data_IF_136888055970
#
_entry.id   IF_136888055970
#
_cell.length_a   1.000
_cell.length_b   1.000
_cell.length_c   1.000
_cell.angle_alpha   90.00
_cell.angle_beta   90.00
_cell.angle_gamma   90.00
#
_symmetry.space_group_name_H-M   'P 1'
#
loop_
_entity.id
_entity.type
_entity.pdbx_description
1 polymer ?
#
# COMPACT_ATOMS: atom_id res chain seq x y z
N UNK A 1 6.93 -29.13 0.76
CA UNK A 1 5.97 -28.23 0.81
C UNK A 1 6.02 -26.78 1.37
N UNK A 2 6.29 -25.85 0.80
CA UNK A 2 6.45 -24.43 0.80
C UNK A 2 5.40 -23.77 0.80
N UNK A 3 5.47 -23.83 2.43
CA UNK A 3 4.41 -22.71 3.04
C UNK A 3 4.05 -21.27 2.60
N UNK A 4 2.76 -21.39 2.00
CA UNK A 4 2.54 -20.26 1.07
C UNK A 4 1.74 -19.21 2.99
N UNK A 5 3.28 -18.45 2.97
CA UNK A 5 2.89 -17.59 4.42
C UNK A 5 1.89 -16.87 3.77
N UNK A 6 0.54 -16.28 4.55
CA UNK A 6 -0.18 -15.22 3.42
C UNK A 6 0.82 -14.17 3.37
N UNK A 7 0.09 -12.98 3.28
CA UNK A 7 0.97 -11.57 2.90
C UNK A 7 0.69 -11.02 4.41
N UNK A 8 -0.61 -11.11 5.61
CA UNK A 8 -0.04 -10.62 7.22
C UNK A 8 0.84 -11.35 7.77
N UNK A 9 0.91 -12.36 7.34
CA UNK A 9 2.41 -12.80 8.01
C UNK A 9 3.10 -12.54 7.96
N UNK A 10 3.67 -12.16 6.85
CA UNK A 10 5.10 -11.34 5.62
C UNK A 10 5.32 -10.38 6.82
N UNK A 11 4.09 -9.14 6.62
CA UNK A 11 4.03 -7.86 7.02
C UNK A 11 4.16 -8.01 9.03
N UNK A 12 3.92 -9.68 9.69
CA UNK A 12 3.81 -9.47 10.72
C UNK A 12 5.31 -9.96 11.25
N UNK A 13 5.67 -10.41 10.08
CA UNK A 13 7.24 -11.11 10.37
C UNK A 13 8.03 -9.91 10.16
N UNK A 14 7.50 -8.52 9.20
CA UNK A 14 8.79 -7.97 8.98
C UNK A 14 8.30 -6.24 10.08
N UNK A 15 7.34 -6.43 10.78
CA UNK A 15 7.01 -5.67 12.43
C UNK A 15 7.53 -6.19 13.52
N UNK A 16 8.10 -7.50 13.19
CA UNK A 16 8.45 -7.82 14.63
C UNK A 16 10.01 -7.77 14.81
N UNK A 17 10.86 -7.42 13.10
CA UNK A 17 12.28 -7.50 13.37
C UNK A 17 12.61 -6.58 11.85
N UNK A 18 11.61 -5.61 11.48
CA UNK A 18 12.36 -4.69 10.46
C UNK A 18 13.19 -4.63 9.63
N UNK A 19 14.51 -4.46 10.68
CA UNK A 19 15.72 -4.26 10.33
C UNK A 19 16.45 -6.03 9.48
N UNK A 20 15.76 -6.84 10.33
CA UNK A 20 16.13 -8.32 9.75
C UNK A 20 15.41 -8.56 8.67
N UNK A 21 14.20 -8.36 8.55
CA UNK A 21 13.56 -9.18 7.74
C UNK A 21 12.81 -7.95 6.80
N UNK A 22 13.99 -6.91 6.48
CA UNK A 22 13.44 -5.82 5.29
C UNK A 22 13.46 -6.58 4.08
N UNK A 23 14.87 -7.25 3.73
CA UNK A 23 14.90 -7.79 2.32
C UNK A 23 13.82 -8.92 2.37
N UNK A 24 13.37 -9.69 2.97
CA UNK A 24 12.10 -10.97 3.16
C UNK A 24 10.99 -10.43 2.34
N UNK A 25 10.41 -8.95 3.09
CA UNK A 25 9.55 -8.11 2.76
C UNK A 25 9.60 -7.79 1.57
N UNK A 26 10.60 -6.94 1.28
CA UNK A 26 10.69 -6.40 0.16
C UNK A 26 10.68 -7.05 -1.27
N UNK A 27 11.02 -8.06 -0.85
CA UNK A 27 11.05 -9.36 -2.13
C UNK A 27 9.70 -9.89 -1.94
N UNK A 28 8.89 -10.11 -1.09
CA UNK A 28 7.75 -11.01 -0.94
C UNK A 28 6.52 -9.86 -1.90
N UNK A 29 5.61 -10.84 -2.24
CA UNK A 29 3.93 -10.02 -2.62
C UNK A 29 3.72 -9.83 -1.60
N UNK A 30 3.72 -9.56 -0.58
CA UNK A 30 3.68 -8.32 0.47
C UNK A 30 3.60 -6.92 0.15
N UNK A 31 4.66 -6.59 -0.79
CA UNK A 31 5.29 -5.65 -1.04
C UNK A 31 4.72 -5.51 -2.76
N UNK A 32 3.80 -4.68 -3.12
CA UNK A 32 3.45 -4.45 -4.38
C UNK A 32 4.28 -3.05 -4.99
N UNK A 33 5.37 -3.30 -6.11
CA UNK A 33 5.81 -2.12 -5.98
C UNK A 33 5.18 -1.78 -7.32
N UNK A 34 5.03 -0.17 -7.38
CA UNK A 34 4.71 0.80 -8.29
C UNK A 34 5.55 1.98 -9.08
N UNK A 35 6.43 1.80 -9.84
CA UNK A 35 7.20 2.35 -10.02
C UNK A 35 7.07 3.15 -11.78
N UNK A 36 7.68 4.10 -12.30
CA UNK A 36 7.09 5.16 -13.62
C UNK A 36 6.71 4.34 -14.31
N UNK A 37 7.22 3.14 -15.06
CA UNK A 37 7.10 2.12 -15.75
C UNK A 37 6.05 1.81 -16.10
N UNK A 38 5.38 1.69 -15.02
CA UNK A 38 4.26 0.97 -15.39
C UNK A 38 3.22 1.72 -15.54
N UNK A 39 2.08 1.34 -16.57
CA UNK A 39 1.12 2.01 -17.23
C UNK A 39 -0.35 2.26 -16.00
N UNK A 40 -1.00 2.85 -16.09
CA UNK A 40 -2.19 3.71 -15.28
C UNK A 40 -3.34 2.33 -15.67
N UNK A 41 -3.30 1.72 -16.56
CA UNK A 41 -4.20 0.65 -16.75
C UNK A 41 -3.90 -0.84 -15.91
N UNK A 42 -2.71 -0.97 -15.60
CA UNK A 42 -2.24 -2.34 -14.77
C UNK A 42 -2.68 -2.36 -13.61
N UNK A 43 -2.02 -0.84 -12.69
CA UNK A 43 -2.13 -0.31 -11.49
C UNK A 43 -3.14 -1.50 -11.17
N UNK A 44 -4.24 -1.59 -11.59
CA UNK A 44 -5.53 -2.39 -11.01
C UNK A 44 -5.21 -4.01 -11.17
N UNK A 45 -4.08 -4.22 -11.97
CA UNK A 45 -4.23 -5.79 -11.86
C UNK A 45 -3.23 -6.08 -10.83
N UNK A 46 -1.46 -5.19 -10.71
CA UNK A 46 -1.00 -5.45 -9.75
C UNK A 46 -1.55 -5.83 -8.07
N UNK A 47 -2.61 -5.04 -7.86
CA UNK A 47 -3.35 -5.14 -6.45
C UNK A 47 -4.52 -6.04 -6.27
N UNK A 48 -4.95 -6.37 -7.56
CA UNK A 48 -5.70 -8.14 -8.09
C UNK A 48 -5.26 -8.76 -7.56
N UNK A 49 -3.52 -9.00 -7.61
CA UNK A 49 -2.84 -10.34 -7.08
C UNK A 49 -2.75 -10.17 -5.57
N UNK A 50 -3.08 -9.19 -4.60
CA UNK A 50 -2.84 -9.47 -3.06
C UNK A 50 -4.44 -9.80 -3.19
N UNK A 51 -5.74 -9.33 -3.40
CA UNK A 51 -6.72 -10.21 -3.11
C UNK A 51 -7.32 -11.61 -3.18
N UNK A 52 -8.06 -11.97 -2.06
CA UNK A 52 -8.61 -13.22 -2.45
C UNK A 52 -9.31 -13.34 -3.77
N UNK A 53 -9.11 -14.66 -4.32
CA UNK A 53 -9.63 -15.20 -5.88
C UNK A 53 -11.24 -14.51 -6.21
N UNK A 54 -12.17 -14.63 -4.83
CA UNK A 54 -13.57 -14.09 -5.18
C UNK A 54 -13.74 -12.56 -4.94
N UNK A 55 -12.75 -11.82 -4.35
CA UNK A 55 -12.80 -10.63 -4.20
C UNK A 55 -12.31 -9.74 -5.38
N UNK A 56 -11.45 -9.99 -6.45
CA UNK A 56 -10.92 -10.09 -7.47
C UNK A 56 -11.38 -8.83 -8.26
N UNK A 57 -11.40 -7.57 -8.65
CA UNK A 57 -12.06 -6.69 -9.19
C UNK A 57 -11.59 -6.78 -10.85
N UNK A 58 -12.67 -6.71 -11.72
CA UNK A 58 -12.93 -6.39 -12.91
C UNK A 58 -12.72 -4.78 -13.48
N UNK A 59 -12.13 -5.11 -14.29
CA UNK A 59 -11.68 -3.51 -15.00
C UNK A 59 -11.67 -4.03 -16.18
N UNK A 60 -11.99 -2.52 -16.83
CA UNK A 60 -12.96 -1.94 -18.67
C UNK A 60 -12.06 -0.89 -18.64
N UNK A 61 -11.30 -1.02 -19.79
CA UNK A 61 -11.00 0.35 -20.07
C UNK A 61 -11.47 1.30 -21.47
N UNK A 62 -12.34 2.19 -21.31
CA UNK A 62 -12.84 2.91 -22.26
C UNK A 62 -12.25 3.86 -22.88
N UNK A 63 -12.26 4.23 -24.31
CA UNK A 63 -11.76 5.59 -24.75
C UNK A 63 -12.75 6.77 -24.29
N UNK A 64 -12.69 7.89 -23.45
CA UNK A 64 -13.28 9.08 -23.83
C UNK A 64 -13.77 9.80 -24.73
N UNK A 65 -14.98 10.08 -25.25
CA UNK A 65 -15.25 10.56 -26.83
C UNK A 65 -15.22 12.06 -26.42
N UNK A 66 -15.10 12.53 -25.20
CA UNK A 66 -15.62 13.87 -24.98
C UNK A 66 -14.12 14.48 -24.80
N UNK A 67 -13.32 14.27 -23.89
CA UNK A 67 -11.86 14.62 -23.72
C UNK A 67 -10.37 14.11 -24.26
N UNK A 68 -10.56 13.49 -25.65
CA UNK A 68 -9.61 12.54 -25.92
C UNK A 68 -9.25 11.94 -24.52
N UNK A 69 -9.77 11.62 -23.00
CA UNK A 69 -8.95 10.56 -21.98
C UNK A 69 -9.41 9.24 -22.20
N UNK A 70 -9.22 8.85 -20.91
CA UNK A 70 -10.06 7.09 -20.43
C UNK A 70 -10.35 7.41 -19.84
N UNK A 71 -11.84 5.91 -19.24
CA UNK A 71 -12.20 5.95 -18.43
C UNK A 71 -11.86 4.19 -18.41
N UNK A 72 -11.36 4.75 -16.84
CA UNK A 72 -10.90 2.83 -15.94
C UNK A 72 -12.78 2.57 -15.93
N UNK A 73 -12.97 1.32 -15.76
CA UNK A 73 -14.51 0.89 -15.40
C UNK A 73 -14.13 -0.37 -14.29
N UNK A 74 -13.71 0.23 -12.55
CA UNK A 74 -13.85 -1.04 -12.11
C UNK A 74 -15.58 -1.61 -11.67
N UNK A 75 -15.50 -2.92 -11.47
CA UNK A 75 -16.91 -3.86 -11.11
C UNK A 75 -16.35 -5.10 -10.35
N UNK A 76 -17.53 -5.18 -9.50
CA UNK A 76 -17.45 -6.70 -8.42
C UNK A 76 -18.90 -6.83 -8.72
N UNK A 77 -19.32 -7.66 -7.93
CA UNK A 77 -21.07 -8.27 -7.96
C UNK A 77 -21.97 -7.15 -7.41
N UNK A 78 -21.46 -6.10 -6.47
CA UNK A 78 -22.30 -4.95 -5.58
C UNK A 78 -21.98 -3.36 -6.59
N UNK A 79 -21.03 -3.36 -7.11
CA UNK A 79 -20.98 -1.77 -7.30
C UNK A 79 -19.85 -2.09 -8.85
N UNK A 80 -19.83 -0.12 -9.44
CA UNK A 80 -19.37 -0.16 -10.25
C UNK A 80 -19.03 1.73 -10.22
N UNK A 81 -17.44 1.45 -10.70
CA UNK A 81 -16.85 2.71 -10.09
C UNK A 81 -16.50 3.39 -11.31
N UNK A 82 -16.48 4.41 -12.16
CA UNK A 82 -15.76 5.00 -13.24
C UNK A 82 -14.44 6.09 -12.92
N UNK A 83 -13.31 5.83 -13.32
CA UNK A 83 -11.90 6.58 -12.84
C UNK A 83 -12.12 7.20 -14.28
N UNK A 84 -12.31 8.44 -14.48
CA UNK A 84 -11.52 9.16 -15.62
C UNK A 84 -9.83 9.23 -15.53
N UNK A 85 -9.07 9.01 -16.05
CA UNK A 85 -7.82 9.73 -16.69
C UNK A 85 -7.73 9.65 -18.12
N UNK A 86 -6.10 10.72 -18.07
CA UNK A 86 -5.62 11.33 -19.13
C UNK A 86 -5.20 10.22 -20.21
N UNK A 87 -3.96 9.85 -19.62
CA UNK A 87 -2.62 9.01 -19.98
C UNK A 87 -2.40 7.55 -19.89
N UNK A 88 -2.51 7.25 -20.88
CA UNK A 88 -2.48 5.57 -20.73
C UNK A 88 -0.89 5.56 -19.74
N UNK A 89 -0.17 6.60 -19.85
CA UNK A 89 1.80 6.17 -19.69
C UNK A 89 1.35 7.27 -18.48
N UNK A 90 2.07 7.01 -17.26
CA UNK A 90 2.34 7.52 -16.24
C UNK A 90 1.83 8.76 -15.82
N UNK A 91 1.26 9.38 -16.06
CA UNK A 91 0.18 11.00 -15.36
C UNK A 91 0.53 10.50 -13.73
N UNK A 92 1.34 11.00 -12.89
CA UNK A 92 1.60 10.77 -11.90
C UNK A 92 0.25 11.63 -10.86
N UNK A 93 -0.70 12.15 -11.51
CA UNK A 93 -2.47 12.64 -11.01
C UNK A 93 -2.77 11.55 -11.05
N UNK A 94 -3.26 10.81 -12.39
CA UNK A 94 -3.99 10.22 -12.63
C UNK A 94 -3.45 8.57 -11.64
N UNK A 95 -2.18 8.57 -11.23
CA UNK A 95 -2.08 7.26 -10.68
C UNK A 95 -2.72 7.76 -9.33
N UNK A 96 -2.11 8.41 -8.65
CA UNK A 96 -2.79 8.87 -7.44
C UNK A 96 -4.26 8.80 -7.55
N UNK A 97 -5.26 9.43 -8.53
CA UNK A 97 -6.36 9.22 -8.54
C UNK A 97 -6.85 7.45 -8.41
N UNK A 98 -6.36 7.05 -9.32
CA UNK A 98 -6.27 5.58 -9.19
C UNK A 98 -6.47 4.46 -8.34
N UNK A 99 -5.40 4.80 -6.92
CA UNK A 99 -5.02 4.32 -6.10
C UNK A 99 -5.96 4.02 -5.13
N UNK A 100 -6.19 5.47 -5.10
CA UNK A 100 -7.54 5.70 -3.70
C UNK A 100 -8.93 5.57 -4.48
N UNK A 101 -9.10 5.93 -5.67
CA UNK A 101 -10.33 5.22 -5.98
C UNK A 101 -10.28 3.67 -5.89
N UNK A 102 -9.50 2.88 -6.13
CA UNK A 102 -9.11 1.22 -5.74
C UNK A 102 -9.28 1.45 -4.45
N UNK A 103 -8.69 1.57 -3.54
CA UNK A 103 -8.87 1.65 -2.09
C UNK A 103 -10.35 1.66 -1.63
N UNK A 104 -10.92 3.15 -2.14
CA UNK A 104 -12.12 3.06 -1.37
C UNK A 104 -13.06 2.47 -2.64
N UNK A 105 -12.83 1.69 -3.51
CA UNK A 105 -13.41 0.53 -4.05
C UNK A 105 -13.43 -0.60 -3.11
N UNK A 106 -12.50 -1.29 -2.86
CA UNK A 106 -12.31 -2.33 -1.79
C UNK A 106 -12.72 -2.35 -0.84
N UNK A 107 -13.09 -1.37 -0.23
CA UNK A 107 -13.39 -0.58 0.82
C UNK A 107 -14.77 -1.49 1.41
N UNK A 108 -15.33 -2.09 2.50
CA UNK A 108 -14.71 -1.57 3.78
C UNK A 108 -13.78 -2.97 4.13
N UNK A 109 -13.55 -4.16 2.84
CA UNK A 109 -13.08 -5.52 3.63
C UNK A 109 -11.75 -4.99 3.43
N UNK A 110 -11.19 -4.50 2.42
CA UNK A 110 -9.70 -4.27 2.27
C UNK A 110 -9.15 -2.88 2.49
N UNK A 111 -7.93 -2.41 2.87
CA UNK A 111 -7.24 -1.20 3.03
C UNK A 111 -5.90 -1.01 2.35
N UNK A 112 -5.57 -0.31 1.51
CA UNK A 112 -4.32 -0.40 0.75
C UNK A 112 -3.40 0.96 1.64
N UNK A 113 -2.32 0.31 2.35
CA UNK A 113 -1.23 1.14 2.79
C UNK A 113 -0.51 1.26 1.97
N UNK A 114 0.53 2.46 1.84
CA UNK A 114 1.65 2.99 1.31
C UNK A 114 3.05 2.70 2.60
N UNK A 115 3.54 1.75 2.11
CA UNK A 115 5.32 1.73 2.58
C UNK A 115 5.92 3.00 3.14
N UNK A 116 6.33 3.72 4.02
CA UNK A 116 6.26 5.15 4.37
C UNK A 116 8.12 5.03 4.00
N UNK A 117 8.87 4.08 3.58
CA UNK A 117 10.51 4.67 3.52
C UNK A 117 10.59 4.31 1.79
N UNK A 118 9.32 4.49 1.06
CA UNK A 118 9.17 4.12 0.18
C UNK A 118 8.86 6.05 -1.02
N UNK A 119 8.25 6.48 -0.06
CA UNK A 119 7.80 8.01 -0.21
C UNK A 119 8.70 8.98 -0.99
N UNK A 120 8.82 9.38 -1.84
CA UNK A 120 9.85 10.58 -2.81
C UNK A 120 10.51 9.80 -3.42
N UNK A 121 10.61 8.35 -3.57
CA UNK A 121 11.28 7.70 -4.37
C UNK A 121 10.62 7.40 -5.71
N UNK A 122 11.23 6.80 -6.87
CA UNK A 122 10.56 6.54 -7.60
C UNK A 122 9.81 5.32 -8.10
N UNK A 123 9.85 4.35 -7.13
CA UNK A 123 9.38 3.16 -6.90
C UNK A 123 8.70 3.13 -5.44
N UNK A 124 7.32 3.37 -5.75
CA UNK A 124 6.34 3.24 -3.82
C UNK A 124 6.01 1.86 -3.99
N UNK A 125 5.92 1.76 -2.80
CA UNK A 125 5.60 0.19 -2.32
C UNK A 125 4.12 0.14 -1.68
N UNK A 126 3.18 -0.45 -1.80
CA UNK A 126 1.94 -0.82 -1.39
C UNK A 126 1.68 -2.12 -0.76
N UNK A 127 0.87 -2.61 0.25
CA UNK A 127 0.58 -3.26 0.78
C UNK A 127 -1.13 -3.52 1.03
N UNK A 128 -1.63 -4.34 0.30
CA UNK A 128 -2.86 -4.93 1.16
C UNK A 128 -3.47 -5.71 1.76
N UNK A 129 -3.78 -5.19 2.69
CA UNK A 129 -4.89 -6.38 3.82
C UNK A 129 -6.01 -5.99 3.98
N UNK A 130 -6.73 -7.22 4.64
CA UNK A 130 -7.42 -6.80 5.53
C UNK A 130 -7.92 -5.96 6.14
N UNK A 131 -9.04 -4.90 6.46
CA UNK A 131 -8.99 -4.39 7.84
C UNK A 131 -8.95 -5.07 8.96
N UNK A 132 -9.89 -6.05 9.46
CA UNK A 132 -9.44 -6.95 10.57
C UNK A 132 -8.30 -7.29 10.37
N UNK A 133 -7.20 -7.50 9.85
CA UNK A 133 -5.77 -7.71 10.16
C UNK A 133 -4.84 -6.57 10.24
N UNK A 134 -5.66 -5.41 9.16
CA UNK A 134 -4.36 -4.01 10.42
C UNK A 134 -5.11 -4.24 11.67
N UNK A 135 -6.19 -4.15 12.09
CA UNK A 135 -6.47 -4.22 13.43
C UNK A 135 -5.64 -4.67 14.22
N UNK A 136 -5.79 -6.10 13.39
CA UNK A 136 -4.65 -7.10 14.44
C UNK A 136 -3.13 -6.87 14.86
N UNK A 137 -2.44 -6.22 13.75
CA UNK A 137 -1.35 -5.60 13.41
C UNK A 137 -0.97 -4.63 14.45
N UNK A 138 -1.92 -3.64 14.45
CA UNK A 138 -1.67 -2.16 15.44
C UNK A 138 -2.39 -2.86 17.00
N UNK A 139 -3.32 -3.82 17.03
CA UNK A 139 -3.33 -4.67 18.70
C UNK A 139 -2.11 -5.36 19.26
N UNK A 140 -1.64 -6.18 17.94
CA UNK A 140 -0.27 -6.73 18.55
C UNK A 140 1.06 -5.91 18.77
N UNK A 141 1.24 -5.10 17.68
CA UNK A 141 2.45 -4.30 17.52
C UNK A 141 2.61 -2.62 18.14
N UNK A 142 1.51 -2.34 18.53
CA UNK A 142 0.91 -1.15 18.30
C UNK A 142 0.99 -0.08 17.14
N UNK A 143 -0.30 0.92 17.32
CA UNK A 143 -0.96 1.88 16.13
C UNK A 143 0.49 2.20 15.58
N UNK A 144 1.10 3.22 17.08
CA UNK A 144 2.00 3.87 16.44
C UNK A 144 3.37 3.18 15.93
N UNK A 145 3.69 2.05 15.49
CA UNK A 145 4.78 1.18 15.07
C UNK A 145 3.75 0.92 13.74
N UNK A 146 2.80 0.16 13.65
CA UNK A 146 2.50 0.53 12.05
C UNK A 146 2.56 1.67 11.38
N UNK A 147 1.67 2.40 12.24
CA UNK A 147 1.63 3.87 11.33
C UNK A 147 3.25 4.22 11.22
N UNK A 148 4.40 3.82 11.75
CA UNK A 148 5.63 4.19 11.51
C UNK A 148 6.23 3.76 9.85
N UNK A 149 5.76 2.67 9.70
CA UNK A 149 5.91 1.31 8.23
C UNK A 149 4.97 1.94 7.28
N UNK A 150 3.62 1.76 7.85
CA UNK A 150 2.39 1.44 6.95
C UNK A 150 1.64 2.72 6.95
N UNK A 151 0.88 3.70 6.25
CA UNK A 151 0.48 5.09 6.36
C UNK A 151 -1.00 4.24 5.11
N UNK A 152 -2.13 4.42 5.24
CA UNK A 152 -3.21 4.29 4.89
C UNK A 152 -3.05 5.55 3.72
N UNK A 153 -3.54 5.25 2.49
CA UNK A 153 -3.34 5.49 1.02
C UNK A 153 -4.17 6.82 1.03
N UNK A 154 -5.41 6.92 1.70
CA UNK A 154 -6.42 8.11 1.83
C UNK A 154 -5.79 9.27 2.58
N UNK A 155 -5.08 9.08 3.52
CA UNK A 155 -4.38 9.98 4.22
C UNK A 155 -3.49 10.92 3.70
N UNK A 156 -3.01 10.41 2.24
CA UNK A 156 -1.93 11.56 1.35
C UNK A 156 -3.05 12.30 0.64
N UNK A 157 -2.16 13.33 0.88
CA UNK A 157 -3.00 14.46 -0.26
C UNK A 157 -2.68 14.28 -1.92
N UNK A 158 -1.51 13.41 -1.94
CA UNK A 158 -1.13 13.06 -3.29
C UNK A 158 0.26 12.03 -2.93
N UNK A 159 0.95 10.91 -3.58
CA UNK A 159 1.57 10.00 -3.09
C UNK A 159 2.32 9.82 -4.02
N UNK A 160 2.39 9.91 -5.61
CA UNK A 160 2.88 9.76 -6.55
C UNK A 160 3.82 11.10 -7.40
N UNK A 161 2.92 12.20 -6.58
CA UNK A 161 3.08 13.64 -7.51
C UNK A 161 3.07 14.31 -5.42
N UNK A 162 3.98 13.67 -4.43
CA UNK A 162 4.06 14.32 -2.94
C UNK A 162 5.29 15.11 -3.81
N UNK A 163 5.05 16.63 -3.06
CA UNK A 163 5.91 17.49 -3.00
C UNK A 163 7.07 16.83 -2.07
N UNK A 164 8.24 17.35 -2.61
CA UNK A 164 9.67 17.20 -2.03
C UNK A 164 10.00 18.07 -1.07
N UNK A 165 9.44 19.25 -0.28
CA UNK A 165 9.04 19.39 0.71
C UNK A 165 8.30 18.94 1.70
N UNK A 166 7.44 18.27 1.22
CA UNK A 166 6.70 17.47 1.90
C UNK A 166 7.03 16.13 2.43
N UNK A 167 7.49 15.33 1.44
CA UNK A 167 8.12 14.44 1.28
C UNK A 167 9.74 14.49 2.33
N UNK A 168 10.13 15.49 2.54
CA UNK A 168 11.38 15.83 3.56
C UNK A 168 10.90 16.09 4.68
N UNK A 169 10.05 16.36 4.62
CA UNK A 169 9.63 16.54 6.09
C UNK A 169 8.62 15.57 6.76
N UNK A 170 8.10 14.40 5.70
CA UNK A 170 7.90 12.96 6.61
C UNK A 170 9.20 12.53 6.85
N UNK A 171 10.09 12.37 5.83
CA UNK A 171 11.53 11.90 6.58
C UNK A 171 12.18 12.24 7.62
N UNK A 172 12.14 13.91 8.35
CA UNK A 172 12.70 14.26 9.41
C UNK A 172 12.17 13.88 10.39
N UNK A 173 10.76 13.79 10.24
CA UNK A 173 9.61 13.26 11.21
C UNK A 173 10.32 12.31 12.20
N UNK A 174 10.14 11.39 10.71
CA UNK A 174 10.53 9.57 10.91
C UNK A 174 11.40 9.45 11.67
N UNK A 175 12.71 10.57 11.21
CA UNK A 175 14.17 10.16 11.52
C UNK A 175 14.22 10.79 13.04
N UNK A 176 13.40 11.61 13.45
CA UNK A 176 13.89 12.10 14.69
C UNK A 176 12.68 10.81 16.01
N UNK A 177 11.97 9.92 15.30
CA UNK A 177 10.86 9.03 16.03
C UNK A 177 11.20 7.51 15.92
N UNK A 178 12.78 7.45 15.45
CA UNK A 178 12.97 6.70 14.85
C UNK A 178 14.14 5.62 15.78
N UNK A 179 14.54 6.53 16.66
CA UNK A 179 15.07 6.07 18.12
C UNK A 179 14.23 5.13 18.98
N UNK A 180 13.15 5.73 19.19
CA UNK A 180 12.09 5.89 20.01
C UNK A 180 11.70 4.50 19.74
N UNK A 181 10.85 4.42 18.05
CA UNK A 181 10.00 3.17 17.69
C UNK A 181 11.36 1.50 17.66
N UNK A 182 12.22 1.60 17.41
CA UNK A 182 13.45 0.51 17.27
C UNK A 182 13.23 0.72 18.90
N UNK A 183 13.49 1.72 19.64
CA UNK A 183 13.59 0.95 20.99
C UNK A 183 12.20 0.23 21.64
N UNK A 184 10.94 0.50 20.96
CA UNK A 184 9.81 0.12 21.59
C UNK A 184 10.00 -1.29 21.20
N UNK A 185 9.91 -1.78 19.40
CA UNK A 185 10.16 -3.16 18.92
C UNK A 185 11.17 -3.64 19.52
N UNK A 186 12.43 -3.23 20.04
CA UNK A 186 13.48 -4.44 20.88
C UNK A 186 12.85 -4.55 22.19
N UNK A 187 11.94 -3.64 22.68
CA UNK A 187 11.69 -4.58 24.30
C UNK A 187 10.33 -5.59 23.91
N UNK A 188 9.44 -5.13 22.61
CA UNK A 188 8.72 -6.20 22.53
C UNK A 188 9.07 -7.49 22.03
N UNK A 189 10.46 -7.37 21.37
CA UNK A 189 11.01 -8.64 20.48
C UNK A 189 11.85 -9.79 22.39
N UNK A 190 12.00 -8.72 23.52
CA UNK A 190 12.75 -9.72 24.52
C UNK A 190 11.94 -9.83 24.98
N UNK A 191 10.52 -9.07 25.69
CA UNK A 191 9.28 -9.82 25.95
C UNK A 191 8.43 -10.87 25.73
N UNK A 192 8.26 -11.14 24.42
CA UNK A 192 7.93 -12.52 23.31
C UNK A 192 9.01 -13.83 23.93
N UNK A 193 10.32 -13.55 23.85
CA UNK A 193 11.12 -14.48 24.02
C UNK A 193 11.19 -15.22 25.41
N UNK A 194 10.49 -14.42 26.33
CA UNK A 194 10.74 -15.12 28.04
C UNK A 194 9.42 -15.02 28.35
N UNK A 195 7.87 -15.04 27.31
CA UNK A 195 6.43 -15.63 28.10
C UNK A 195 6.31 -16.72 27.25
#
# INVERSE_FOLDING_TARGET
MSGFYSIYHKVDNFLEDPRGNWYKFNESDASIWLDDRIYNKEIVDYFNESLERKDVVDKEIKKNELDNGFNMILKNHIKTLVIPFKDEKCDKIDRDNIVKSFDEFIKPKYEIRCFVDSLGSDRLIFTILTESEWKKLEEKFDKEIVGYFFVPVSVFKEIFNMPSDEATKISKERENKRDEIFKIIRQNMFRRHFE
#
